data_IF_544191027215
#
_entry.id   IF_544191027215
#
_cell.length_a   1.000
_cell.length_b   1.000
_cell.length_c   1.000
_cell.angle_alpha   90.00
_cell.angle_beta   90.00
_cell.angle_gamma   90.00
#
_symmetry.space_group_name_H-M   'P 1'
#
loop_
_entity.id
_entity.type
_entity.pdbx_description
1 polymer ?
#
# COMPACT_ATOMS: atom_id res chain seq x y z
N UNK A 1 -5.05 -1.06 -5.63
CA UNK A 1 -5.07 -0.48 -4.22
C UNK A 1 -4.22 0.84 -4.60
N UNK A 2 -4.75 1.87 -4.46
CA UNK A 2 -4.38 3.26 -4.07
C UNK A 2 -3.37 3.57 -2.89
N UNK A 3 -2.46 4.04 -3.16
CA UNK A 3 -1.69 4.58 -1.58
C UNK A 3 -0.97 6.13 -1.89
N UNK A 4 -0.63 6.80 -0.89
CA UNK A 4 0.07 7.90 -0.77
C UNK A 4 1.28 7.29 0.03
N UNK A 5 2.58 7.44 -0.48
CA UNK A 5 3.64 7.63 0.31
C UNK A 5 4.49 8.47 0.13
N UNK A 6 5.71 8.69 1.53
CA UNK A 6 6.20 9.69 1.67
C UNK A 6 7.74 9.25 0.88
N UNK A 7 7.92 10.34 0.49
CA UNK A 7 9.06 10.40 -0.47
C UNK A 7 8.62 9.95 -2.04
N UNK A 8 9.29 9.89 -2.44
CA UNK A 8 9.43 9.27 -4.13
C UNK A 8 10.10 7.93 -4.33
N UNK A 9 9.42 7.00 -4.73
CA UNK A 9 10.15 5.68 -5.29
C UNK A 9 10.97 5.86 -6.24
N UNK A 10 12.31 4.95 -6.08
CA UNK A 10 13.23 5.39 -7.25
C UNK A 10 13.24 4.80 -8.59
N UNK A 11 11.80 4.23 -8.55
CA UNK A 11 11.65 3.39 -9.50
C UNK A 11 10.69 3.44 -10.27
N UNK A 12 10.35 4.03 -11.29
CA UNK A 12 8.34 4.79 -11.34
C UNK A 12 7.34 3.02 -11.35
N UNK A 13 7.77 2.03 -11.82
CA UNK A 13 7.02 0.80 -11.69
C UNK A 13 8.20 -0.19 -11.39
N UNK A 14 7.73 -0.70 -10.68
CA UNK A 14 8.51 -2.19 -10.11
C UNK A 14 7.90 -3.31 -9.12
N UNK A 15 8.45 -4.70 -9.56
CA UNK A 15 7.72 -5.77 -8.85
C UNK A 15 8.93 -5.92 -7.20
N UNK A 16 7.84 -5.96 -6.80
CA UNK A 16 8.47 -6.49 -4.52
C UNK A 16 8.28 -7.92 -4.64
N UNK A 17 8.99 -8.39 -4.47
CA UNK A 17 9.44 -9.55 -3.95
C UNK A 17 10.17 -9.61 -2.52
N UNK A 18 9.77 -9.67 -1.46
CA UNK A 18 10.31 -9.95 0.19
C UNK A 18 9.78 -11.05 0.76
N UNK A 19 10.73 -11.69 1.64
CA UNK A 19 9.79 -13.04 2.11
C UNK A 19 9.60 -11.87 4.18
N UNK A 20 8.55 -12.09 4.85
CA UNK A 20 8.15 -11.51 5.88
C UNK A 20 7.40 -12.46 7.04
N UNK A 21 8.18 -11.93 7.84
CA UNK A 21 7.91 -12.89 9.02
C UNK A 21 7.01 -11.96 10.43
N UNK A 22 6.16 -12.70 10.63
CA UNK A 22 4.50 -11.67 11.61
C UNK A 22 5.58 -11.63 13.21
N UNK A 23 5.33 -10.80 14.13
CA UNK A 23 5.41 -11.57 14.95
C UNK A 23 4.36 -11.23 16.06
N UNK A 24 3.23 -12.52 16.31
CA UNK A 24 2.16 -11.96 16.72
C UNK A 24 2.42 -11.16 18.16
N UNK A 25 3.21 -11.43 18.63
CA UNK A 25 3.45 -10.51 19.98
C UNK A 25 3.00 -9.46 20.08
N UNK A 26 3.84 -8.81 19.06
CA UNK A 26 4.00 -7.28 18.97
C UNK A 26 2.95 -7.02 17.65
N UNK A 27 2.20 -7.88 17.34
CA UNK A 27 1.69 -7.71 15.59
C UNK A 27 2.59 -6.75 14.76
N UNK A 28 3.49 -7.07 14.72
CA UNK A 28 4.48 -6.33 13.63
C UNK A 28 4.83 -7.47 12.72
N UNK A 29 5.35 -7.15 11.24
CA UNK A 29 5.94 -7.66 10.57
C UNK A 29 7.31 -7.20 9.62
N UNK A 30 8.28 -7.73 9.59
CA UNK A 30 9.85 -7.39 9.33
C UNK A 30 9.79 -8.20 8.17
N UNK A 31 10.81 -7.52 7.36
CA UNK A 31 11.40 -7.97 5.93
C UNK A 31 12.51 -9.09 6.57
N UNK A 32 12.54 -10.23 6.12
CA UNK A 32 13.69 -11.58 6.78
C UNK A 32 13.99 -11.97 5.50
N UNK A 33 15.37 -12.65 5.66
CA UNK A 33 16.47 -13.45 4.56
C UNK A 33 15.31 -14.48 4.21
N UNK A 34 15.05 -14.73 3.00
CA UNK A 34 14.32 -15.90 2.62
C UNK A 34 14.74 -17.32 3.11
N UNK A 35 15.47 -17.59 3.68
CA UNK A 35 15.60 -19.22 4.59
C UNK A 35 15.25 -18.96 5.61
N UNK A 36 14.98 -17.69 5.92
CA UNK A 36 13.99 -17.53 7.46
C UNK A 36 12.84 -18.41 7.71
N UNK A 37 12.91 -19.22 8.70
CA UNK A 37 12.14 -20.03 9.69
C UNK A 37 10.79 -19.35 9.94
N UNK A 38 9.43 -19.87 9.42
CA UNK A 38 7.88 -19.05 9.20
C UNK A 38 7.94 -18.11 8.67
N UNK A 39 9.02 -17.76 7.70
CA UNK A 39 8.83 -16.41 6.88
C UNK A 39 7.76 -17.16 5.45
N UNK A 40 7.14 -15.92 5.07
CA UNK A 40 6.24 -15.97 3.86
C UNK A 40 6.92 -15.03 2.55
N UNK A 41 6.54 -15.41 1.51
CA UNK A 41 6.57 -15.30 0.47
C UNK A 41 5.60 -13.99 0.02
N UNK A 42 6.14 -12.61 -0.14
CA UNK A 42 5.41 -11.55 -0.52
C UNK A 42 5.57 -10.94 -1.99
N UNK A 43 4.48 -10.67 -2.27
CA UNK A 43 5.00 -9.79 -4.07
C UNK A 43 3.72 -9.18 -4.08
N UNK A 44 4.19 -7.77 -4.50
CA UNK A 44 3.34 -6.79 -5.00
C UNK A 44 3.91 -6.06 -6.36
N UNK A 45 3.34 -5.67 -7.41
CA UNK A 45 4.08 -4.45 -7.85
C UNK A 45 3.31 -3.69 -8.06
N UNK A 46 4.08 -2.27 -8.16
CA UNK A 46 3.71 -1.02 -8.50
C UNK A 46 3.98 0.12 -9.21
N UNK A 47 2.98 1.38 -9.54
CA UNK A 47 3.47 2.26 -10.79
C UNK A 47 3.03 3.59 -9.72
N UNK A 48 4.02 4.20 -9.91
CA UNK A 48 3.91 5.67 -9.79
C UNK A 48 2.64 6.58 -10.28
N UNK A 49 1.83 7.15 -10.08
CA UNK A 49 1.03 7.66 -10.92
C UNK A 49 1.20 9.00 -10.89
N UNK A 50 1.29 10.04 -9.73
CA UNK A 50 1.54 10.92 -9.50
C UNK A 50 2.98 10.94 -8.12
N UNK A 51 3.40 12.09 -8.73
CA UNK A 51 4.00 12.66 -7.15
C UNK A 51 4.81 14.16 -7.55
N UNK A 52 5.28 14.50 -5.94
CA UNK A 52 5.43 15.70 -5.74
C UNK A 52 6.67 15.61 -4.97
N UNK A 53 7.64 16.80 -4.41
CA UNK A 53 8.87 16.59 -4.03
C UNK A 53 8.81 15.91 -3.04
N UNK A 54 7.80 15.67 -2.17
CA UNK A 54 7.62 14.90 -0.56
C UNK A 54 6.68 13.62 -0.42
N UNK A 55 5.24 13.48 -1.59
CA UNK A 55 5.02 12.67 -1.50
C UNK A 55 4.64 12.17 -2.68
N UNK A 56 4.24 10.37 -2.81
CA UNK A 56 3.69 10.14 -4.31
C UNK A 56 2.67 9.32 -4.25
N UNK A 57 1.73 9.32 -5.54
CA UNK A 57 0.69 8.71 -5.55
C UNK A 57 0.95 7.22 -6.09
N UNK A 58 0.86 5.98 -5.85
CA UNK A 58 1.06 5.08 -5.91
C UNK A 58 -0.05 4.15 -6.37
N UNK A 59 -0.17 3.32 -7.08
CA UNK A 59 -0.99 2.21 -7.60
C UNK A 59 -0.49 0.90 -7.33
N UNK A 60 -0.99 -0.26 -6.10
CA UNK A 60 -0.32 -1.26 -5.60
C UNK A 60 -1.47 -2.47 -6.46
N UNK A 61 -0.81 -3.40 -7.17
CA UNK A 61 -1.17 -4.70 -7.59
C UNK A 61 -0.91 -5.93 -6.06
N UNK A 62 -1.91 -6.76 -5.79
CA UNK A 62 -1.37 -7.87 -4.53
C UNK A 62 -1.27 -9.20 -5.26
N UNK A 63 -0.10 -9.80 -5.60
CA UNK A 63 -0.25 -10.92 -5.66
C UNK A 63 -0.37 -11.81 -4.62
N UNK A 64 0.11 -11.53 -3.23
CA UNK A 64 0.08 -12.18 -2.01
C UNK A 64 -0.96 -11.48 -1.31
N UNK A 65 -1.50 -12.07 -0.63
CA UNK A 65 -2.41 -11.18 1.03
C UNK A 65 -1.60 -11.15 1.89
N UNK A 66 -0.13 -10.77 2.77
CA UNK A 66 0.17 -11.00 3.52
C UNK A 66 -0.11 -9.79 4.75
N UNK A 67 0.10 -10.09 5.97
CA UNK A 67 -0.62 -9.45 7.02
C UNK A 67 0.55 -8.21 6.91
N UNK A 68 0.00 -6.93 6.75
CA UNK A 68 0.35 -5.49 6.74
C UNK A 68 1.53 -5.34 5.19
N UNK A 69 1.28 -6.04 4.49
CA UNK A 69 2.27 -6.57 3.21
C UNK A 69 2.41 -5.26 3.03
N UNK A 70 1.83 -4.25 2.11
CA UNK A 70 1.88 -3.25 1.83
C UNK A 70 2.88 -2.35 2.42
N UNK A 71 2.21 -2.13 3.51
CA UNK A 71 3.06 -1.39 4.38
C UNK A 71 4.72 -1.43 4.32
N UNK A 72 4.73 -2.88 4.92
CA UNK A 72 6.56 -3.58 5.16
C UNK A 72 6.94 -3.17 3.77
N UNK A 73 6.76 -3.47 2.72
CA UNK A 73 7.16 -3.70 1.69
C UNK A 73 7.53 -1.97 0.93
N UNK A 74 6.32 -1.20 0.99
CA UNK A 74 6.86 0.09 0.52
C UNK A 74 8.16 0.40 2.01
N UNK A 75 7.85 0.36 3.00
CA UNK A 75 8.86 0.90 3.79
C UNK A 75 10.20 0.52 3.35
N UNK A 76 10.16 -0.85 2.93
CA UNK A 76 11.43 -1.28 3.07
C UNK A 76 12.51 -0.91 1.36
N UNK A 77 11.65 -0.42 0.55
CA UNK A 77 12.19 0.62 -0.32
C UNK A 77 12.59 2.23 0.06
N UNK A 78 11.85 2.17 1.28
CA UNK A 78 12.03 3.69 1.93
C UNK A 78 11.15 4.74 2.05
N UNK A 79 10.25 4.25 1.70
CA UNK A 79 8.81 5.01 0.77
C UNK A 79 7.67 4.82 2.20
N UNK A 80 7.81 4.51 3.08
CA UNK A 80 6.43 4.20 4.35
C UNK A 80 5.16 4.96 3.47
N UNK A 81 4.21 4.34 3.83
CA UNK A 81 2.87 4.76 3.63
C UNK A 81 2.89 6.11 4.32
N UNK A 82 2.17 6.82 4.09
CA UNK A 82 1.68 8.01 4.69
C UNK A 82 1.17 8.15 5.33
N UNK A 83 0.98 8.38 6.83
CA UNK A 83 -0.16 8.11 8.23
C UNK A 83 0.11 7.12 9.03
N UNK A 84 1.81 6.11 8.33
CA UNK A 84 1.71 4.73 8.94
C UNK A 84 2.68 5.21 10.27
N UNK A 85 1.95 5.45 11.52
CA UNK A 85 3.37 5.60 12.46
C UNK A 85 3.89 4.25 12.79
N UNK A 86 3.28 3.06 12.79
CA UNK A 86 3.50 1.82 13.35
C UNK A 86 5.36 1.64 12.06
N UNK A 87 5.09 1.67 10.83
CA UNK A 87 6.20 1.39 10.16
C UNK A 87 7.01 2.61 9.86
N UNK A 88 7.42 3.34 10.50
CA UNK A 88 8.10 4.99 10.24
C UNK A 88 7.52 5.76 9.18
N UNK A 89 6.14 5.47 9.10
CA UNK A 89 5.36 6.55 7.86
C UNK A 89 5.19 8.20 8.84
N UNK A 90 5.52 9.20 7.89
CA UNK A 90 5.66 10.73 8.48
C UNK A 90 5.38 11.48 9.73
N UNK A 91 6.56 12.21 10.23
CA UNK A 91 6.06 12.29 11.25
C UNK A 91 5.44 13.71 11.01
N UNK A 92 4.99 14.25 10.06
CA UNK A 92 4.40 15.61 9.51
C UNK A 92 2.58 14.84 9.22
N UNK A 93 2.68 13.45 8.99
CA UNK A 93 1.45 12.68 9.12
C UNK A 93 0.67 12.57 10.23
N UNK A 94 1.63 12.88 11.36
CA UNK A 94 1.30 12.29 12.78
C UNK A 94 -0.49 12.65 12.71
N UNK A 95 -1.20 12.41 13.31
CA UNK A 95 -2.72 12.42 13.85
C UNK A 95 -3.70 11.81 12.12
N UNK A 96 -3.06 11.61 11.05
CA UNK A 96 -3.98 11.10 10.17
C UNK A 96 -3.62 9.84 9.66
N UNK A 97 -4.67 9.40 9.26
CA UNK A 97 -5.37 8.29 8.85
C UNK A 97 -4.66 7.63 8.36
N UNK A 98 -3.91 5.93 8.01
CA UNK A 98 -3.30 6.01 6.84
C UNK A 98 -3.87 5.52 5.48
N UNK A 99 -2.84 6.70 4.55
CA UNK A 99 -3.02 6.71 3.42
C UNK A 99 -3.12 5.37 2.13
N UNK A 100 -4.66 4.75 2.74
CA UNK A 100 -4.68 3.26 2.03
C UNK A 100 -5.94 3.05 1.22
N UNK A 101 -5.93 3.07 0.05
CA UNK A 101 -7.49 3.23 -0.24
C UNK A 101 -7.66 2.05 -1.61
N UNK A 102 -8.29 1.27 -1.60
CA UNK A 102 -9.20 0.47 -2.28
C UNK A 102 -10.06 0.94 -3.13
N UNK A 103 -9.73 1.40 -4.53
CA UNK A 103 -11.00 2.03 -5.46
C UNK A 103 -11.23 0.74 -6.33
N UNK A 104 -11.59 -0.41 -6.26
CA UNK A 104 -11.85 -1.59 -7.01
C UNK A 104 -12.09 -2.51 -6.14
N UNK A 105 -13.28 -3.21 -5.94
CA UNK A 105 -13.57 -4.56 -5.31
C UNK A 105 -14.44 -4.90 -6.54
N UNK A 106 -13.96 -6.30 -6.37
CA UNK A 106 -13.88 -7.38 -7.15
C UNK A 106 -14.80 -8.57 -6.43
N UNK A 107 -15.76 -9.51 -6.40
CA UNK A 107 -16.17 -10.15 -5.69
C UNK A 107 -17.72 -11.29 -6.32
N UNK A 108 -17.88 -12.40 -5.86
CA UNK A 108 -18.92 -13.23 -6.49
C UNK A 108 -20.01 -13.15 -5.47
N UNK A 109 -21.15 -12.84 -6.34
CA UNK A 109 -21.98 -12.85 -5.58
C UNK A 109 -22.72 -14.09 -4.68
N UNK A 110 -22.88 -14.04 -3.32
CA UNK A 110 -22.96 -14.99 -2.51
C UNK A 110 -24.43 -15.89 -2.74
N UNK A 111 -25.37 -15.27 -3.95
CA UNK A 111 -26.52 -15.75 -3.73
C UNK A 111 -27.07 -16.04 -5.61
N UNK A 112 -26.51 -14.95 -5.98
CA UNK A 112 -26.60 -15.54 -7.46
C UNK A 112 -25.82 -15.85 -8.46
N UNK A 113 -24.30 -15.41 -7.31
CA UNK A 113 -23.17 -16.43 -8.17
C UNK A 113 -22.96 -15.53 -9.43
N UNK A 114 -23.25 -14.72 -9.81
CA UNK A 114 -22.59 -13.32 -10.57
C UNK A 114 -21.40 -12.71 -10.12
N UNK A 115 -20.57 -12.17 -11.08
CA UNK A 115 -19.18 -11.00 -10.73
C UNK A 115 -19.82 -10.07 -10.42
N UNK A 116 -19.26 -9.28 -9.18
CA UNK A 116 -19.68 -8.15 -8.64
C UNK A 116 -18.35 -7.19 -8.83
N UNK A 117 -18.18 -5.50 -9.20
CA UNK A 117 -17.41 -5.17 -9.63
C UNK A 117 -17.90 -3.39 -8.26
N UNK A 118 -16.97 -3.10 -7.87
CA UNK A 118 -17.57 -1.58 -7.03
C UNK A 118 -15.81 -0.95 -6.98
N UNK A 119 -16.36 -0.24 -7.18
CA UNK A 119 -15.18 1.23 -7.56
C UNK A 119 -15.84 2.48 -6.89
N UNK A 120 -14.93 2.47 -5.95
CA UNK A 120 -14.83 3.74 -4.73
C UNK A 120 -13.34 4.49 -4.41
N UNK A 121 -13.86 5.95 -4.92
CA UNK A 121 -12.54 6.51 -5.19
C UNK A 121 -11.77 7.40 -4.01
N UNK A 122 -11.06 7.84 -3.71
CA UNK A 122 -10.24 8.19 -2.37
C UNK A 122 -11.01 9.99 -2.60
N UNK A 123 -11.19 10.19 -0.86
CA UNK A 123 -11.63 11.30 -1.07
C UNK A 123 -10.92 12.46 -1.46
N UNK A 124 -11.40 13.31 -2.49
CA UNK A 124 -10.47 14.68 -2.92
C UNK A 124 -10.01 15.92 -1.90
N UNK A 125 -11.09 16.01 -1.35
CA UNK A 125 -10.76 17.27 -0.41
C UNK A 125 -9.94 17.02 0.91
N UNK A 126 -9.51 15.79 1.05
CA UNK A 126 -8.69 15.43 2.26
C UNK A 126 -7.29 15.07 2.05
N UNK A 127 -6.40 16.07 2.80
CA UNK A 127 -5.26 15.08 2.86
C UNK A 127 -5.04 14.01 2.85
N UNK A 128 -3.73 13.35 2.53
CA UNK A 128 -2.63 14.05 1.64
C UNK A 128 -3.42 13.41 0.19
N UNK A 129 -4.84 13.37 -0.09
CA UNK A 129 -5.42 12.67 -1.30
C UNK A 129 -5.39 14.21 -2.69
N UNK A 130 -5.87 15.18 -1.85
CA UNK A 130 -6.03 16.80 -2.19
C UNK A 130 -5.11 17.10 -2.59
N UNK A 131 -3.91 16.61 -2.72
CA UNK A 131 -2.34 17.33 -3.45
C UNK A 131 -2.15 16.45 -4.85
N UNK A 132 -2.98 15.48 -5.08
CA UNK A 132 -2.86 15.11 -6.59
C UNK A 132 -4.32 14.82 -7.69
N UNK A 133 -4.15 14.86 -8.74
CA UNK A 133 -5.05 14.76 -9.81
C UNK A 133 -5.69 13.34 -9.77
N UNK A 134 -6.65 13.45 -8.68
CA UNK A 134 -7.58 11.97 -8.99
C UNK A 134 -7.92 11.20 -10.14
N UNK A 135 -8.10 12.35 -10.94
CA UNK A 135 -8.60 11.94 -12.26
C UNK A 135 -7.92 10.59 -12.97
N UNK A 136 -6.78 10.48 -12.65
CA UNK A 136 -5.31 9.70 -13.15
C UNK A 136 -6.48 7.95 -12.53
N UNK A 137 -6.82 7.97 -11.27
CA UNK A 137 -7.21 6.61 -11.03
C UNK A 137 -8.73 6.39 -11.37
N UNK A 138 -9.22 7.14 -11.60
CA UNK A 138 -10.75 7.58 -12.29
C UNK A 138 -10.97 6.58 -13.66
#
# INVERSE_FOLDING_TARGET
MNVVVVGKPREKRAKLVNYLLKNARTNTVQVVPELTTNAKRAELDYVVLDDNEKVSLVEVNLATGRSHQIRVQLKNIGCPIYGDVKYGGDKLAKGHNLALWAYELKFVHPTTKENMTFKCYPPEDITPWNVFNLDIVK
#
